data_IF_878555142045
#
_entry.id   IF_878555142045
#
_cell.length_a   1.000
_cell.length_b   1.000
_cell.length_c   1.000
_cell.angle_alpha   90.00
_cell.angle_beta   90.00
_cell.angle_gamma   90.00
#
_symmetry.space_group_name_H-M   'P 1'
#
loop_
_entity.id
_entity.type
_entity.pdbx_description
1 polymer ?
#
# COMPACT_ATOMS: atom_id res chain seq x y z
N UNK A 1 -5.22 -7.22 21.90
CA UNK A 1 -4.62 -8.06 20.66
C UNK A 1 -4.25 -9.83 21.62
N UNK A 2 -5.89 -10.06 21.30
CA UNK A 2 -6.00 -11.72 22.36
C UNK A 2 -4.95 -12.86 21.20
N UNK A 3 -4.30 -12.73 20.51
CA UNK A 3 -3.92 -13.85 19.43
C UNK A 3 -1.90 -13.34 20.11
N UNK A 4 -1.74 -12.12 20.19
CA UNK A 4 -0.66 -12.16 20.45
C UNK A 4 -0.36 -11.90 22.04
N UNK A 5 -1.24 -11.90 23.32
CA UNK A 5 -1.18 -12.56 24.02
C UNK A 5 -1.51 -14.06 24.89
N UNK A 6 -2.20 -14.35 23.96
CA UNK A 6 -2.07 -16.02 23.35
C UNK A 6 -0.73 -16.63 23.27
N UNK A 7 -0.26 -16.35 22.08
CA UNK A 7 0.96 -16.21 22.11
C UNK A 7 2.57 -16.40 22.81
N UNK A 8 1.92 -15.31 23.54
CA UNK A 8 3.53 -14.99 24.90
C UNK A 8 3.19 -15.63 25.79
N UNK A 9 1.98 -16.17 26.22
CA UNK A 9 1.50 -17.36 26.97
C UNK A 9 2.07 -18.62 26.84
N UNK A 10 1.95 -19.19 25.55
CA UNK A 10 2.50 -20.37 25.31
C UNK A 10 3.79 -20.39 24.84
N UNK A 11 4.70 -19.04 24.60
CA UNK A 11 6.07 -18.83 25.15
C UNK A 11 6.52 -18.85 26.23
N UNK A 12 5.56 -18.36 27.22
CA UNK A 12 5.95 -18.45 28.96
C UNK A 12 5.75 -19.81 29.41
N UNK A 13 4.53 -20.49 28.99
CA UNK A 13 4.76 -22.15 29.27
C UNK A 13 5.30 -23.30 28.46
N UNK A 14 5.55 -22.79 27.59
CA UNK A 14 6.96 -23.45 26.85
C UNK A 14 8.22 -23.38 27.37
N UNK A 15 8.24 -22.07 28.01
CA UNK A 15 9.89 -22.03 28.88
C UNK A 15 9.92 -22.57 29.95
N UNK A 16 9.01 -22.90 30.72
CA UNK A 16 8.29 -24.08 31.68
C UNK A 16 8.68 -24.78 31.69
N UNK A 17 8.37 -25.51 30.25
CA UNK A 17 8.42 -27.08 30.06
C UNK A 17 7.30 -27.60 29.80
N UNK A 18 6.32 -26.80 30.38
CA UNK A 18 4.59 -27.05 30.10
C UNK A 18 4.31 -26.94 28.70
N UNK A 19 4.58 -28.32 28.01
CA UNK A 19 4.24 -28.54 26.47
C UNK A 19 2.85 -28.43 26.41
N UNK A 20 2.20 -29.38 26.91
CA UNK A 20 1.04 -29.12 26.30
C UNK A 20 0.08 -27.82 26.78
N UNK A 21 0.45 -26.92 28.10
CA UNK A 21 -0.63 -25.45 28.39
C UNK A 21 0.23 -24.52 27.19
N UNK A 22 1.16 -24.99 26.63
CA UNK A 22 2.23 -23.82 25.38
C UNK A 22 1.23 -24.37 24.38
N UNK A 23 0.76 -25.42 23.70
CA UNK A 23 -0.04 -25.60 22.72
C UNK A 23 -1.64 -25.29 22.91
N UNK A 24 -1.96 -25.26 23.82
CA UNK A 24 -3.38 -25.13 24.22
C UNK A 24 -3.24 -23.55 24.43
N UNK A 25 -2.30 -22.67 24.44
CA UNK A 25 -2.51 -21.32 24.30
C UNK A 25 -2.30 -20.98 23.13
N UNK A 26 -0.93 -21.90 22.06
CA UNK A 26 -0.87 -21.33 20.66
C UNK A 26 -2.42 -21.87 19.80
N UNK A 27 -3.17 -23.08 20.25
CA UNK A 27 -4.01 -23.18 19.80
C UNK A 27 -5.36 -21.95 19.99
N UNK A 28 -5.27 -21.30 21.33
CA UNK A 28 -5.85 -20.51 21.37
C UNK A 28 -5.56 -19.00 20.36
N UNK A 29 -5.10 -19.08 20.21
CA UNK A 29 -4.26 -17.97 19.01
C UNK A 29 -4.60 -18.13 17.79
N UNK A 30 -3.92 -19.32 17.48
CA UNK A 30 -4.15 -19.56 15.91
C UNK A 30 -5.90 -19.84 15.55
N UNK A 31 -6.38 -19.80 16.54
CA UNK A 31 -7.85 -19.75 16.15
C UNK A 31 -8.55 -18.58 15.76
N UNK A 32 -7.85 -17.60 16.68
CA UNK A 32 -8.23 -15.96 16.78
C UNK A 32 -7.86 -15.92 15.20
N UNK A 33 -6.17 -15.78 14.96
CA UNK A 33 -5.62 -15.18 14.15
C UNK A 33 -5.92 -16.08 12.38
N UNK A 34 -6.78 -17.42 12.33
CA UNK A 34 -7.38 -17.82 11.41
C UNK A 34 -8.81 -16.94 11.13
N UNK A 35 -9.43 -17.03 12.50
CA UNK A 35 -10.92 -15.68 12.13
C UNK A 35 -10.99 -14.74 11.35
N UNK A 36 -9.88 -13.95 11.79
CA UNK A 36 -9.55 -12.50 11.63
C UNK A 36 -8.67 -12.65 10.18
N UNK A 37 -7.76 -13.70 9.70
CA UNK A 37 -7.14 -13.87 8.57
C UNK A 37 -6.13 -13.32 8.64
N UNK A 38 -5.69 -12.79 9.96
CA UNK A 38 -3.58 -12.73 10.15
C UNK A 38 -2.79 -13.92 9.85
N UNK A 39 -2.58 -13.41 8.63
CA UNK A 39 -1.44 -14.59 7.76
C UNK A 39 0.11 -14.63 8.75
N UNK A 40 0.58 -13.16 9.09
CA UNK A 40 1.76 -13.01 10.15
C UNK A 40 1.73 -13.78 11.28
N UNK A 41 0.84 -13.66 11.87
CA UNK A 41 0.51 -14.27 13.09
C UNK A 41 0.35 -15.78 12.85
N UNK A 42 -0.20 -16.59 12.19
CA UNK A 42 -0.65 -17.47 12.11
C UNK A 42 1.10 -18.51 11.56
N UNK A 43 1.85 -17.88 11.25
CA UNK A 43 3.59 -17.80 10.67
C UNK A 43 4.52 -17.54 12.01
N UNK A 44 4.10 -17.03 12.31
CA UNK A 44 4.68 -17.11 13.76
C UNK A 44 4.60 -17.51 14.86
N UNK A 45 2.91 -18.35 14.51
CA UNK A 45 2.72 -19.66 15.26
C UNK A 45 3.26 -20.57 15.11
N UNK A 46 3.44 -20.79 13.83
CA UNK A 46 4.00 -21.98 13.14
C UNK A 46 5.12 -22.19 13.87
N UNK A 47 5.95 -21.37 13.99
CA UNK A 47 6.85 -21.53 14.14
C UNK A 47 7.33 -22.00 15.87
N UNK A 48 6.48 -21.17 16.87
CA UNK A 48 5.91 -21.75 17.85
C UNK A 48 5.64 -23.01 18.00
N UNK A 49 4.66 -23.87 17.30
CA UNK A 49 4.39 -24.93 16.62
C UNK A 49 5.55 -25.79 16.94
N UNK A 50 6.66 -25.78 15.76
CA UNK A 50 7.51 -26.69 15.69
C UNK A 50 8.81 -26.72 16.72
N UNK A 51 8.60 -25.25 17.57
CA UNK A 51 9.51 -25.11 18.81
C UNK A 51 9.16 -26.43 19.40
N UNK A 52 8.16 -26.38 19.93
CA UNK A 52 7.12 -26.62 21.20
C UNK A 52 7.46 -28.07 21.02
N UNK A 53 7.16 -28.80 19.75
CA UNK A 53 7.06 -30.30 18.85
C UNK A 53 8.62 -30.78 18.99
N UNK A 54 9.41 -29.55 18.43
CA UNK A 54 10.97 -30.24 18.21
C UNK A 54 11.68 -30.25 20.15
N UNK A 55 10.91 -29.35 21.16
CA UNK A 55 11.30 -29.78 22.52
C UNK A 55 10.80 -30.99 22.83
N UNK A 56 9.55 -31.24 23.05
CA UNK A 56 9.07 -32.74 23.16
C UNK A 56 9.08 -33.79 22.29
N UNK A 57 10.14 -34.06 21.21
CA UNK A 57 10.83 -35.18 20.80
C UNK A 57 9.90 -35.67 19.88
N UNK A 58 8.90 -34.76 19.15
CA UNK A 58 8.47 -35.33 18.26
C UNK A 58 8.68 -34.54 17.06
N UNK A 59 9.38 -35.47 16.36
CA UNK A 59 9.72 -34.87 14.86
C UNK A 59 8.86 -34.18 13.67
N UNK A 60 8.17 -35.78 13.54
CA UNK A 60 6.98 -35.74 12.57
C UNK A 60 6.18 -34.41 12.32
N UNK A 61 5.61 -34.07 14.03
CA UNK A 61 4.89 -32.74 14.29
C UNK A 61 5.75 -31.54 13.47
N UNK A 62 7.16 -31.40 14.28
CA UNK A 62 7.92 -30.30 13.83
C UNK A 62 8.15 -30.26 12.20
N UNK A 63 8.09 -31.12 11.88
CA UNK A 63 8.68 -31.20 10.25
C UNK A 63 7.18 -30.68 9.34
N UNK A 64 6.21 -31.05 10.41
CA UNK A 64 4.51 -30.81 9.75
C UNK A 64 4.36 -29.30 9.95
N UNK A 65 4.72 -28.52 11.02
CA UNK A 65 4.49 -26.74 11.65
C UNK A 65 5.79 -26.09 10.56
N UNK A 66 7.02 -27.03 10.42
CA UNK A 66 8.25 -26.22 9.12
C UNK A 66 7.59 -26.13 7.78
N UNK A 67 6.70 -27.39 7.46
CA UNK A 67 6.11 -26.96 5.95
C UNK A 67 5.29 -26.46 6.28
N UNK A 68 4.21 -25.99 7.30
CA UNK A 68 3.05 -24.91 7.21
C UNK A 68 3.83 -23.72 7.15
N UNK A 69 4.84 -23.44 7.80
CA UNK A 69 5.51 -22.07 7.97
C UNK A 69 6.29 -21.77 6.49
N UNK A 70 6.56 -22.62 6.06
CA UNK A 70 7.29 -22.05 4.61
C UNK A 70 5.92 -21.87 3.44
N UNK A 71 4.82 -22.98 3.80
CA UNK A 71 3.49 -21.97 2.46
C UNK A 71 2.87 -21.02 3.31
N UNK A 72 2.90 -20.68 4.27
CA UNK A 72 2.64 -19.25 4.85
C UNK A 72 3.47 -18.24 4.64
N UNK A 73 4.91 -18.51 4.24
CA UNK A 73 6.09 -18.04 3.92
C UNK A 73 6.25 -17.59 2.96
N UNK A 74 5.65 -18.39 1.86
CA UNK A 74 5.40 -18.00 0.41
C UNK A 74 3.72 -17.39 -0.17
N UNK A 75 2.99 -17.55 1.11
CA UNK A 75 1.94 -16.67 0.48
C UNK A 75 2.22 -15.15 0.86
N UNK A 76 2.68 -14.82 2.15
CA UNK A 76 3.13 -13.71 2.42
C UNK A 76 3.63 -12.98 1.54
N UNK A 77 5.06 -13.59 1.06
CA UNK A 77 6.18 -13.00 -0.08
C UNK A 77 5.53 -12.31 -1.45
N UNK A 78 4.12 -13.12 -1.70
CA UNK A 78 3.57 -13.19 -3.12
C UNK A 78 2.25 -11.89 -2.67
N UNK A 79 1.72 -11.71 -1.54
CA UNK A 79 1.03 -10.61 -1.19
C UNK A 79 2.36 -9.33 -1.42
N UNK A 80 3.34 -9.65 -0.90
CA UNK A 80 4.34 -8.55 -0.72
C UNK A 80 4.40 -8.04 -1.77
N UNK A 81 5.30 -8.38 -2.76
CA UNK A 81 5.07 -8.86 -4.23
C UNK A 81 4.22 -8.21 -5.15
N UNK A 82 3.13 -8.54 -4.76
CA UNK A 82 1.70 -7.95 -5.52
C UNK A 82 1.19 -6.97 -5.05
N UNK A 83 1.58 -6.28 -4.05
CA UNK A 83 1.54 -4.81 -3.20
C UNK A 83 2.65 -3.93 -4.01
N UNK A 84 3.47 -4.06 -3.73
CA UNK A 84 5.08 -3.30 -4.31
C UNK A 84 4.64 -3.26 -5.98
N UNK A 85 4.40 -4.06 -6.40
CA UNK A 85 4.26 -3.92 -7.90
C UNK A 85 3.17 -2.69 -8.14
N UNK A 86 1.76 -2.79 -7.46
CA UNK A 86 0.69 -2.05 -7.65
C UNK A 86 1.17 -0.43 -6.70
N UNK A 87 1.94 0.07 -5.97
CA UNK A 87 2.06 0.73 -5.53
C UNK A 87 3.12 1.46 -6.28
N UNK A 88 4.45 0.78 -7.08
CA UNK A 88 5.53 1.27 -7.87
C UNK A 88 4.77 1.79 -9.10
N UNK A 89 3.39 1.02 -9.49
CA UNK A 89 2.30 1.61 -11.49
C UNK A 89 1.33 2.63 -10.35
N UNK A 90 1.28 2.54 -9.53
CA UNK A 90 0.42 3.92 -9.13
C UNK A 90 0.95 5.23 -9.00
N UNK A 91 2.40 5.00 -8.14
CA UNK A 91 3.11 5.87 -8.45
C UNK A 91 3.10 6.58 -9.62
N UNK A 92 3.96 6.02 -10.45
CA UNK A 92 3.85 6.28 -11.88
C UNK A 92 3.07 6.76 -12.84
N UNK A 93 1.85 6.06 -12.74
CA UNK A 93 0.63 6.84 -12.98
C UNK A 93 0.16 8.14 -12.64
N UNK A 94 0.58 8.33 -11.46
CA UNK A 94 0.16 9.60 -10.47
C UNK A 94 1.31 10.74 -11.16
N UNK A 95 2.62 10.26 -10.93
CA UNK A 95 3.46 11.20 -11.73
C UNK A 95 3.26 11.59 -13.14
N UNK A 96 2.68 9.86 -13.83
CA UNK A 96 2.22 10.91 -15.68
C UNK A 96 1.13 11.85 -15.43
N UNK A 97 -0.09 11.62 -14.87
CA UNK A 97 -0.97 12.46 -14.88
C UNK A 97 -0.68 13.78 -14.48
N UNK A 98 0.10 13.91 -12.90
CA UNK A 98 0.77 15.21 -12.69
C UNK A 98 1.53 15.73 -13.73
N UNK A 99 2.32 15.52 -14.46
CA UNK A 99 3.20 15.73 -15.35
C UNK A 99 1.90 16.50 -16.65
N UNK A 100 1.28 15.57 -17.32
CA UNK A 100 0.11 16.21 -18.44
C UNK A 100 -1.31 17.78 -17.62
N UNK A 101 -1.26 17.31 -16.39
CA UNK A 101 -2.37 18.55 -15.93
C UNK A 101 -1.13 19.27 -16.05
N UNK A 102 0.32 19.54 -15.73
CA UNK A 102 1.01 20.65 -15.38
C UNK A 102 1.33 21.33 -17.11
N UNK A 103 0.81 20.77 -18.31
CA UNK A 103 1.36 20.56 -19.92
C UNK A 103 -0.09 21.66 -20.09
N UNK A 104 -1.02 20.89 -19.23
CA UNK A 104 -2.42 21.50 -19.65
C UNK A 104 -2.68 22.75 -19.16
N UNK A 105 -1.97 22.93 -18.22
CA UNK A 105 -2.28 24.32 -17.43
C UNK A 105 -1.60 25.53 -18.32
N UNK A 106 -0.03 24.88 -18.41
CA UNK A 106 0.70 25.66 -19.44
C UNK A 106 -0.31 26.14 -20.73
N UNK A 107 -0.76 25.05 -21.48
CA UNK A 107 -1.27 25.12 -22.66
C UNK A 107 -2.63 26.40 -22.43
N UNK A 108 -3.64 26.26 -21.60
CA UNK A 108 -4.64 26.89 -21.38
C UNK A 108 -3.89 28.50 -21.07
N UNK A 109 -3.68 28.77 -20.07
CA UNK A 109 -2.86 30.13 -19.88
C UNK A 109 -2.17 30.71 -21.01
N UNK A 110 -1.31 29.64 -22.23
CA UNK A 110 -0.84 30.55 -23.32
C UNK A 110 -2.04 31.20 -23.87
N UNK A 111 -3.42 30.18 -23.88
CA UNK A 111 -4.21 30.26 -24.69
C UNK A 111 -4.72 31.50 -24.25
N UNK A 112 -4.73 31.87 -22.90
CA UNK A 112 -5.71 32.97 -22.28
C UNK A 112 -4.95 34.37 -22.67
N UNK A 113 -3.02 34.47 -22.38
CA UNK A 113 -2.15 34.98 -22.54
C UNK A 113 -3.11 35.71 -24.55
N UNK A 114 -2.95 34.71 -25.27
CA UNK A 114 -3.18 34.89 -26.80
C UNK A 114 -4.58 35.67 -26.40
N UNK A 115 -5.52 35.18 -26.44
CA UNK A 115 -6.29 36.08 -26.09
C UNK A 115 -6.64 37.63 -25.90
N UNK A 116 -6.00 37.36 -24.50
CA UNK A 116 -5.94 39.52 -23.78
C UNK A 116 -5.16 40.04 -25.04
N UNK A 117 -3.95 39.79 -25.85
CA UNK A 117 -3.47 39.81 -26.35
C UNK A 117 -4.31 40.41 -28.00
N UNK A 118 -4.70 39.34 -28.46
CA UNK A 118 -5.47 39.60 -29.48
C UNK A 118 -6.95 40.87 -29.28
N UNK A 119 -7.22 40.76 -28.19
CA UNK A 119 -8.50 41.90 -27.58
C UNK A 119 -7.69 42.96 -27.45
N UNK A 120 -6.22 43.21 -26.88
CA UNK A 120 -5.64 44.46 -26.60
C UNK A 120 -5.15 44.89 -28.13
N UNK A 121 -4.81 44.11 -28.92
CA UNK A 121 -4.72 44.44 -30.34
C UNK A 121 -5.67 45.10 -31.33
N UNK A 122 -6.76 44.27 -31.37
CA UNK A 122 -8.09 44.37 -31.79
C UNK A 122 -8.46 45.95 -31.02
N UNK A 123 -8.87 45.96 -30.13
CA UNK A 123 -9.28 47.50 -29.31
C UNK A 123 -8.29 48.54 -29.82
N UNK A 124 -6.66 48.52 -30.06
CA UNK A 124 -5.43 49.89 -30.53
C UNK A 124 -6.32 49.76 -31.89
N UNK A 125 -6.72 48.60 -32.89
CA UNK A 125 -7.37 48.94 -34.08
C UNK A 125 -8.05 49.59 -34.55
N UNK A 126 -9.00 49.56 -33.49
CA UNK A 126 -10.38 50.53 -33.56
C UNK A 126 -10.61 51.75 -32.71
N UNK A 127 -9.87 51.95 -31.94
CA UNK A 127 -9.24 53.25 -31.54
C UNK A 127 -8.35 54.11 -32.67
N UNK A 128 -7.49 53.59 -33.65
CA UNK A 128 -6.97 54.40 -34.50
C UNK A 128 -7.58 54.23 -35.48
N UNK A 129 -8.63 53.66 -35.76
CA UNK A 129 -9.49 53.32 -37.28
C UNK A 129 -10.41 55.05 -37.11
N UNK A 130 -11.49 54.98 -35.35
CA UNK A 130 -11.86 55.82 -34.88
C UNK A 130 -11.63 57.66 -34.90
N UNK A 131 -10.10 57.44 -34.64
CA UNK A 131 -9.33 58.39 -35.00
C UNK A 131 -9.38 58.96 -36.63
N UNK A 132 -8.76 58.04 -37.30
CA UNK A 132 -8.91 58.29 -38.58
C UNK A 132 -10.07 59.26 -38.68
N UNK A 133 -11.39 58.61 -38.82
CA UNK A 133 -12.89 58.99 -39.75
C UNK A 133 -13.09 60.33 -38.80
N UNK A 134 -12.66 60.29 -37.76
CA UNK A 134 -12.81 61.81 -37.38
C UNK A 134 -12.16 63.18 -37.82
N UNK A 135 -10.94 62.62 -38.19
CA UNK A 135 -9.79 63.78 -38.77
C UNK A 135 -10.34 63.80 -40.73
N UNK A 136 -11.16 62.83 -40.86
CA UNK A 136 -11.79 63.11 -42.13
C UNK A 136 -12.95 63.64 -42.69
N UNK A 137 -13.72 63.96 -41.43
CA UNK A 137 -14.95 64.75 -41.17
C UNK A 137 -14.89 66.05 -40.54
N UNK A 138 -13.79 66.38 -40.09
CA UNK A 138 -13.16 67.85 -39.64
C UNK A 138 -12.54 68.72 -40.94
#
# INVERSE_FOLDING_TARGET
NLTIQYSNLAVTAENLKDYPLALSYLDSSLAIAVADGLLPQQLTLADHYGNVYLKMGEPDSTIKYMKHHEVLKDSLLNIEKVRAIADVQEKYESEKKARTIKELQVKQLDSELTRERLQRTRNLYLFSGVGILFMALG
#
